data_IF_210390108463
#
_entry.id   IF_210390108463
#
_cell.length_a   1.000
_cell.length_b   1.000
_cell.length_c   1.000
_cell.angle_alpha   90.00
_cell.angle_beta   90.00
_cell.angle_gamma   90.00
#
_symmetry.space_group_name_H-M   'P 1'
#
loop_
_entity.id
_entity.type
_entity.pdbx_description
1 polymer ?
#
# COMPACT_ATOMS: atom_id res chain seq x y z
N UNK A 1 -14.49 10.24 8.12
CA UNK A 1 -14.15 9.71 6.56
C UNK A 1 -14.58 8.77 6.19
N UNK A 2 -15.10 8.09 5.19
CA UNK A 2 -15.76 6.74 4.41
C UNK A 2 -14.23 6.49 3.78
N UNK A 3 -14.03 5.34 4.01
CA UNK A 3 -12.89 4.49 3.99
C UNK A 3 -13.35 4.01 2.36
N UNK A 4 -14.10 4.07 2.20
CA UNK A 4 -14.65 3.46 1.20
C UNK A 4 -15.36 4.39 -0.46
N UNK A 5 -14.79 4.02 -1.55
CA UNK A 5 -15.40 5.51 -2.14
C UNK A 5 -16.75 5.82 -2.41
N UNK A 6 -17.00 6.75 -2.69
CA UNK A 6 -18.69 6.80 -2.65
C UNK A 6 -19.05 6.61 -4.01
N UNK A 7 -18.12 7.42 -5.35
CA UNK A 7 -18.51 6.90 -6.69
C UNK A 7 -18.64 5.79 -7.69
N UNK A 8 -19.68 5.29 -8.11
CA UNK A 8 -19.56 3.59 -8.37
C UNK A 8 -18.61 3.28 -9.31
N UNK A 9 -17.73 4.05 -10.28
CA UNK A 9 -16.23 3.70 -11.20
C UNK A 9 -15.56 3.43 -10.00
N UNK A 10 -14.97 4.42 -8.64
CA UNK A 10 -14.19 3.86 -8.20
C UNK A 10 -14.45 3.34 -6.89
N UNK A 11 -15.61 2.52 -7.05
CA UNK A 11 -15.42 1.48 -6.06
C UNK A 11 -15.48 0.06 -6.94
N UNK A 12 -15.82 -0.01 -8.14
CA UNK A 12 -15.35 -1.12 -9.07
C UNK A 12 -13.58 -0.93 -9.11
N UNK A 13 -12.60 0.21 -9.26
CA UNK A 13 -11.74 0.44 -9.28
C UNK A 13 -10.79 -0.18 -8.14
N UNK A 14 -11.61 0.18 -7.16
CA UNK A 14 -11.00 -0.02 -5.27
C UNK A 14 -11.29 -1.44 -5.35
N UNK A 15 -12.08 -2.53 -6.26
CA UNK A 15 -12.68 -3.74 -5.38
C UNK A 15 -11.86 -4.88 -6.49
N UNK A 16 -11.55 -4.14 -7.51
CA UNK A 16 -10.41 -4.81 -8.46
C UNK A 16 -8.86 -4.61 -8.17
N UNK A 17 -8.69 -3.38 -7.76
CA UNK A 17 -7.60 -3.28 -6.59
C UNK A 17 -7.01 -4.53 -5.67
N UNK A 18 -8.08 -4.70 -4.68
CA UNK A 18 -7.88 -5.34 -3.62
C UNK A 18 -7.83 -6.82 -4.22
N UNK A 19 -8.79 -7.44 -5.10
CA UNK A 19 -9.04 -8.28 -6.11
C UNK A 19 -7.33 -8.64 -6.24
N UNK A 20 -6.80 -7.73 -7.11
CA UNK A 20 -4.97 -8.33 -7.35
C UNK A 20 -4.74 -8.27 -6.15
N UNK A 21 -4.46 -7.07 -4.98
CA UNK A 21 -4.11 -8.02 -3.88
C UNK A 21 -4.02 -8.92 -3.57
N UNK A 22 -5.10 -9.29 -3.23
CA UNK A 22 -5.42 -10.42 -2.54
C UNK A 22 -4.93 -11.90 -3.89
N UNK A 23 -4.70 -11.61 -5.10
CA UNK A 23 -4.87 -13.07 -5.68
C UNK A 23 -3.00 -12.85 -5.29
N UNK A 24 -2.10 -11.71 -5.42
CA UNK A 24 -0.80 -11.59 -5.32
C UNK A 24 -0.62 -12.18 -3.82
N UNK A 25 -1.04 -12.33 -2.44
CA UNK A 25 -1.12 -13.31 -1.63
C UNK A 25 -1.12 -14.88 -1.71
N UNK A 26 -2.32 -14.86 -2.47
CA UNK A 26 -2.52 -16.31 -2.57
C UNK A 26 -1.62 -16.95 -3.38
N UNK A 27 -0.78 -16.73 -5.05
CA UNK A 27 0.56 -16.80 -5.52
C UNK A 27 1.55 -16.87 -4.32
N UNK A 28 1.48 -15.71 -3.59
CA UNK A 28 3.04 -15.70 -2.57
C UNK A 28 2.56 -17.15 -1.63
N UNK A 29 1.61 -17.06 -0.95
CA UNK A 29 1.56 -18.25 -0.29
C UNK A 29 1.35 -19.92 -0.57
N UNK A 30 0.93 -19.75 -2.08
CA UNK A 30 1.12 -21.48 -2.40
C UNK A 30 2.30 -21.96 -3.55
N UNK A 31 3.65 -20.78 -3.45
CA UNK A 31 5.15 -20.68 -3.52
C UNK A 31 5.32 -21.76 -2.74
N UNK A 32 6.09 -22.85 -3.14
CA UNK A 32 7.17 -23.89 -2.56
C UNK A 32 7.95 -23.03 -2.10
N UNK A 33 8.66 -22.65 -2.70
CA UNK A 33 9.82 -21.69 -1.92
C UNK A 33 9.83 -20.74 -0.67
N UNK A 34 8.49 -20.05 -0.18
CA UNK A 34 7.64 -20.02 1.03
C UNK A 34 8.40 -21.70 1.99
N UNK A 35 8.00 -22.50 1.84
CA UNK A 35 8.40 -23.74 2.70
C UNK A 35 9.88 -24.11 3.06
N UNK A 36 10.64 -23.63 1.39
CA UNK A 36 11.89 -23.90 1.92
C UNK A 36 12.65 -22.63 2.60
N UNK A 37 11.92 -21.48 2.73
CA UNK A 37 12.14 -19.70 3.46
C UNK A 37 13.57 -19.52 2.68
N UNK A 38 12.48 -19.53 0.94
CA UNK A 38 13.64 -18.67 0.20
C UNK A 38 13.16 -17.56 -0.07
N UNK A 39 14.12 -16.57 0.38
CA UNK A 39 13.81 -15.20 -0.58
C UNK A 39 13.22 -14.62 -1.46
N UNK A 40 13.53 -15.53 -2.50
CA UNK A 40 12.65 -15.45 -4.15
C UNK A 40 11.47 -15.76 -4.20
N UNK A 41 10.81 -16.67 -3.02
CA UNK A 41 8.78 -16.51 -2.84
C UNK A 41 8.92 -14.80 -2.71
N UNK A 42 9.13 -14.26 -1.84
CA UNK A 42 9.07 -12.61 -2.36
C UNK A 42 8.67 -11.60 -3.63
N UNK A 43 9.39 -12.42 -4.40
CA UNK A 43 9.30 -11.79 -5.98
C UNK A 43 8.01 -11.40 -6.14
N UNK A 44 7.22 -12.40 -6.29
CA UNK A 44 6.00 -11.63 -5.85
C UNK A 44 5.00 -11.26 -5.48
N UNK A 45 5.14 -10.58 -4.67
CA UNK A 45 4.70 -9.26 -3.99
C UNK A 45 5.51 -8.02 -4.96
N UNK A 46 6.45 -8.42 -5.79
CA UNK A 46 7.02 -6.15 -6.64
C UNK A 46 5.99 -5.65 -7.13
N UNK A 47 5.14 -6.93 -8.11
CA UNK A 47 3.83 -6.18 -8.63
C UNK A 47 3.17 -4.98 -7.65
N UNK A 48 2.77 -5.64 -6.33
CA UNK A 48 1.83 -5.02 -5.69
C UNK A 48 2.81 -4.01 -4.76
N UNK A 49 4.05 -3.83 -5.06
CA UNK A 49 5.19 -2.68 -4.62
C UNK A 49 5.33 -1.28 -5.73
N UNK A 50 4.92 -1.53 -6.85
CA UNK A 50 4.73 -0.46 -7.75
C UNK A 50 3.74 -0.31 -7.82
N UNK A 51 2.25 -0.92 -7.71
CA UNK A 51 1.03 -0.91 -7.41
C UNK A 51 0.75 0.22 -6.38
N UNK A 52 1.52 0.05 -5.19
CA UNK A 52 1.76 1.00 -4.03
C UNK A 52 2.58 1.99 -3.95
N UNK A 53 3.49 2.85 -5.03
CA UNK A 53 4.40 3.61 -4.94
C UNK A 53 3.60 5.06 -4.99
N UNK A 54 4.03 5.60 -4.27
CA UNK A 54 5.53 6.15 -3.53
C UNK A 54 5.30 5.56 -2.17
N UNK A 55 3.98 5.54 -1.44
CA UNK A 55 3.50 4.92 0.19
C UNK A 55 4.34 3.49 0.27
N UNK A 56 4.01 2.44 -0.05
CA UNK A 56 4.30 0.91 -0.19
C UNK A 56 5.89 1.01 -0.08
N UNK A 57 6.57 1.97 -0.67
CA UNK A 57 8.12 2.33 -0.99
C UNK A 57 8.53 2.45 0.58
N UNK A 58 7.89 3.79 1.37
CA UNK A 58 8.29 4.12 2.17
C UNK A 58 7.88 3.04 3.66
N UNK A 59 6.30 2.60 3.28
CA UNK A 59 6.21 1.51 4.27
C UNK A 59 7.51 0.45 4.65
N UNK A 60 8.06 -0.26 3.04
CA UNK A 60 9.10 -1.49 2.78
C UNK A 60 10.30 -0.85 3.95
N UNK A 61 10.63 0.60 3.24
CA UNK A 61 12.15 1.00 4.37
C UNK A 61 11.53 0.63 5.49
N UNK A 62 10.69 1.04 6.03
CA UNK A 62 9.98 1.58 7.97
C UNK A 62 9.91 0.28 7.98
N UNK A 63 9.84 -0.64 7.39
CA UNK A 63 9.64 -2.25 7.96
C UNK A 63 10.94 -3.37 7.66
N UNK A 64 11.70 -2.35 6.56
CA UNK A 64 13.10 -2.80 6.72
C UNK A 64 13.80 -2.54 8.07
N UNK A 65 13.80 -0.97 8.27
CA UNK A 65 14.01 -0.12 9.45
C UNK A 65 14.11 -1.54 10.13
N UNK A 66 12.36 -1.70 10.89
CA UNK A 66 12.56 -1.98 11.83
C UNK A 66 13.21 -3.70 12.23
N UNK A 67 13.19 -4.49 11.36
CA UNK A 67 13.94 -5.18 10.59
C UNK A 67 15.01 -5.83 11.46
N UNK A 68 16.01 -4.45 10.67
CA UNK A 68 17.52 -4.31 11.50
C UNK A 68 17.36 -3.99 13.02
N UNK A 69 16.53 -2.75 13.81
CA UNK A 69 16.21 -3.01 14.84
C UNK A 69 16.25 -4.23 15.68
N UNK A 70 14.65 -4.47 15.36
CA UNK A 70 14.70 -6.38 15.79
C UNK A 70 15.93 -6.99 15.81
N UNK A 71 16.73 -7.08 14.82
CA UNK A 71 17.43 -7.91 14.74
C UNK A 71 19.04 -7.92 15.55
N UNK A 72 18.90 -6.59 15.83
CA UNK A 72 20.46 -6.01 16.54
C UNK A 72 19.92 -5.93 17.93
N UNK A 73 18.71 -5.92 18.65
CA UNK A 73 18.55 -5.49 19.60
C UNK A 73 17.87 -6.84 20.14
N UNK A 74 17.75 -7.91 19.82
CA UNK A 74 16.61 -8.72 20.11
C UNK A 74 16.89 -9.99 19.77
N UNK A 75 18.27 -10.38 18.47
CA UNK A 75 18.32 -11.35 17.73
C UNK A 75 17.68 -12.31 17.20
N UNK A 76 16.03 -10.97 16.70
CA UNK A 76 14.88 -11.78 16.29
C UNK A 76 15.16 -11.48 14.90
N UNK A 77 14.70 -12.94 14.24
CA UNK A 77 14.69 -13.03 12.65
C UNK A 77 13.02 -13.40 11.97
N UNK A 78 12.36 -12.73 11.73
CA UNK A 78 11.09 -13.43 11.51
C UNK A 78 11.20 -14.36 10.17
N UNK A 79 10.35 -15.07 10.07
CA UNK A 79 10.65 -16.18 9.33
C UNK A 79 9.80 -15.56 7.87
N UNK A 80 10.30 -16.47 6.53
CA UNK A 80 9.86 -15.43 5.10
C UNK A 80 8.30 -15.35 5.51
N UNK A 81 7.98 -16.79 5.76
CA UNK A 81 6.38 -16.61 5.92
C UNK A 81 5.69 -15.05 6.54
N UNK A 82 6.37 -15.08 7.63
CA UNK A 82 5.92 -13.62 8.77
C UNK A 82 6.29 -12.53 7.65
N UNK A 83 7.15 -12.55 7.39
CA UNK A 83 8.10 -11.57 6.28
C UNK A 83 6.87 -10.79 4.93
N UNK A 84 6.76 -12.21 4.59
CA UNK A 84 5.42 -12.15 3.15
C UNK A 84 4.26 -11.95 3.47
N UNK A 85 3.79 -11.61 4.77
CA UNK A 85 2.58 -11.76 5.28
C UNK A 85 2.53 -10.08 5.74
N UNK A 86 3.26 -9.65 6.87
CA UNK A 86 3.92 -8.28 6.63
C UNK A 86 4.20 -7.04 5.92
N UNK A 87 4.97 -7.74 4.54
CA UNK A 87 4.84 -7.05 3.53
C UNK A 87 3.82 -7.09 2.44
N UNK A 88 3.04 -7.79 2.19
CA UNK A 88 1.85 -7.73 1.61
C UNK A 88 0.73 -6.95 2.40
N UNK A 89 0.64 -7.28 3.81
CA UNK A 89 -0.41 -6.20 4.63
C UNK A 89 0.08 -4.50 4.55
N UNK A 90 1.24 -4.50 4.76
CA UNK A 90 1.96 -3.07 4.73
C UNK A 90 1.70 -2.17 3.23
N UNK A 91 1.79 -3.39 2.17
CA UNK A 91 1.51 -2.34 0.98
C UNK A 91 0.29 -2.70 0.55
N UNK A 92 -0.69 -3.74 0.44
CA UNK A 92 -1.95 -3.44 0.45
C UNK A 92 -2.92 -2.11 1.18
N UNK A 93 -2.36 -2.14 2.89
CA UNK A 93 -3.00 -1.08 2.91
C UNK A 93 -2.33 0.56 2.32
N UNK A 94 -1.40 0.44 2.58
CA UNK A 94 -0.70 1.87 2.56
C UNK A 94 -1.22 1.99 0.17
N UNK A 95 -0.96 1.02 -0.18
CA UNK A 95 -1.44 1.76 -1.56
C UNK A 95 -2.88 1.70 -1.95
N UNK A 96 -3.67 1.40 -0.94
CA UNK A 96 -4.91 1.17 -0.81
C UNK A 96 -5.28 2.75 -0.16
N UNK A 97 -4.75 3.00 0.75
CA UNK A 97 -5.06 4.46 0.98
C UNK A 97 -4.56 5.81 0.82
N UNK A 98 -3.24 5.46 -0.17
CA UNK A 98 -2.94 6.14 -1.36
C UNK A 98 -3.56 6.53 -2.36
N UNK A 99 -4.45 5.52 -3.02
CA UNK A 99 -5.01 5.51 -4.31
C UNK A 99 -6.49 6.05 -4.09
N UNK A 100 -6.93 5.94 -2.88
CA UNK A 100 -8.55 5.57 -2.94
C UNK A 100 -9.02 6.67 -1.17
N UNK A 101 -7.76 6.89 -0.88
CA UNK A 101 -8.05 7.89 0.46
C UNK A 101 -7.58 9.07 0.21
N UNK A 102 -5.86 9.38 0.22
CA UNK A 102 -5.30 10.16 0.09
C UNK A 102 -5.13 10.80 -1.23
N UNK A 103 -5.39 10.72 -2.24
CA UNK A 103 -5.58 10.93 -3.83
C UNK A 103 -6.70 11.76 -3.78
N UNK A 104 -7.84 11.04 -3.42
CA UNK A 104 -8.85 11.52 -3.55
C UNK A 104 -9.33 12.98 -2.64
N UNK A 105 -8.89 12.63 -1.39
CA UNK A 105 -8.63 13.93 -0.50
C UNK A 105 -7.56 15.22 -0.80
N UNK A 106 -6.65 14.84 -1.34
CA UNK A 106 -6.06 16.26 -1.78
C UNK A 106 -6.71 16.44 -3.28
N UNK A 107 -7.40 15.86 -3.59
CA UNK A 107 -7.89 16.34 -5.70
C UNK A 107 -9.11 17.23 -4.59
N UNK A 108 -10.10 17.43 -3.43
CA UNK A 108 -11.24 17.74 -3.46
C UNK A 108 -10.11 19.21 -2.66
N UNK A 109 -8.98 19.25 -1.77
CA UNK A 109 -8.59 20.15 -0.98
C UNK A 109 -7.77 21.15 -2.31
N UNK A 110 -7.22 20.70 -2.90
CA UNK A 110 -6.90 21.68 -4.20
C UNK A 110 -7.59 22.18 -4.65
N UNK A 111 -9.18 21.67 -5.43
CA UNK A 111 -10.31 22.14 -5.76
C UNK A 111 -10.79 23.24 -4.93
N UNK A 112 -11.13 23.50 -3.52
CA UNK A 112 -10.96 23.87 -2.83
C UNK A 112 -10.04 25.28 -2.49
N UNK A 113 -9.42 24.99 -2.49
CA UNK A 113 -8.68 26.04 -2.48
C UNK A 113 -8.44 26.84 -4.08
N UNK A 114 -8.69 26.44 -5.00
CA UNK A 114 -8.55 27.03 -6.21
C UNK A 114 -9.85 27.99 -6.58
N UNK A 115 -10.89 27.35 -5.67
CA UNK A 115 -12.37 27.92 -6.02
C UNK A 115 -11.91 29.46 -4.90
N UNK A 116 -11.32 29.30 -3.64
CA UNK A 116 -11.33 30.45 -2.77
C UNK A 116 -10.75 31.39 -3.79
N UNK A 117 -9.30 31.09 -4.13
CA UNK A 117 -8.55 31.99 -4.48
C UNK A 117 -9.30 32.82 -5.89
N UNK A 118 -9.66 31.64 -6.54
CA UNK A 118 -10.86 32.17 -7.85
C UNK A 118 -11.91 33.83 -7.38
N UNK A 119 -12.65 33.26 -6.54
CA UNK A 119 -13.91 33.87 -5.79
C UNK A 119 -13.07 35.58 -5.06
N UNK A 120 -11.94 35.24 -4.46
CA UNK A 120 -11.24 36.35 -3.96
C UNK A 120 -10.53 37.48 -5.22
N UNK A 121 -10.44 37.18 -6.45
CA UNK A 121 -9.52 37.67 -7.29
C UNK A 121 -10.69 38.36 -8.41
N UNK A 122 -11.92 37.77 -8.23
CA UNK A 122 -13.08 38.09 -8.71
C UNK A 122 -13.57 39.23 -7.93
N UNK A 123 -13.11 39.22 -6.72
CA UNK A 123 -13.82 40.70 -5.85
C UNK A 123 -13.19 41.54 -5.70
N UNK A 124 -12.36 42.01 -6.47
CA UNK A 124 -11.42 43.04 -6.70
C UNK A 124 -11.51 43.71 -7.90
#
# INVERSE_FOLDING_TARGET
MTVFPRHPILRVVATAWLLVAAVLLLVTLLRPEIGLNERAALSSLVPLYFLSFPFGHAGVMALTRLKVDLYVGYHFVPGIFSEALMLWAALTVLGYAQWFVALPWVARKSRQFTDFLLRRYLAR
#
